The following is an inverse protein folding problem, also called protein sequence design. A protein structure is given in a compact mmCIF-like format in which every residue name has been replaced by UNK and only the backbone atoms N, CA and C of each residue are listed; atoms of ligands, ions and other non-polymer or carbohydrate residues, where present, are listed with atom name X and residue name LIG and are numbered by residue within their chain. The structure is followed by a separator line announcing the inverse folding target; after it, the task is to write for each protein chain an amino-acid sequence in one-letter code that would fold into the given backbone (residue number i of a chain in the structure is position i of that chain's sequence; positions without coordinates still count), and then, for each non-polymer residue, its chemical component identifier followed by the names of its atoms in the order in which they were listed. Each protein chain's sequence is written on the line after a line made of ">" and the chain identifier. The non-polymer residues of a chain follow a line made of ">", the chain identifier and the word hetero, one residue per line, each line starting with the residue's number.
data_IF_422691290513
#
_entry.id   IF_422691290513
#
_cell.length_a   1.000
_cell.length_b   1.000
_cell.length_c   1.000
_cell.angle_alpha   90.00
_cell.angle_beta   90.00
_cell.angle_gamma   90.00
#
_symmetry.space_group_name_H-M   'P 1'
#
loop_
_entity.id
_entity.type
_entity.pdbx_description
1 polymer ?
#
# COMPACT_ATOMS: atom_id res chain seq x y z
N UNK A 1 -15.23 -17.77 -9.08
CA UNK A 1 -13.95 -16.86 -9.28
C UNK A 1 -12.86 -16.88 -7.75
N UNK A 2 -12.11 -18.07 -7.73
CA UNK A 2 -11.72 -18.03 -6.21
C UNK A 2 -10.06 -18.31 -6.95
N UNK A 3 -9.59 -17.97 -7.75
CA UNK A 3 -8.42 -18.42 -8.16
C UNK A 3 -7.68 -17.24 -8.37
N UNK A 4 -5.94 -17.46 -8.15
CA UNK A 4 -5.51 -16.71 -8.36
C UNK A 4 -5.00 -16.52 -10.41
N UNK A 5 -5.47 -14.70 -10.74
CA UNK A 5 -6.02 -14.43 -12.46
C UNK A 5 -4.37 -13.42 -12.66
N UNK A 6 -3.47 -13.91 -13.22
CA UNK A 6 -2.56 -12.91 -14.01
C UNK A 6 -3.45 -12.14 -15.31
N UNK A 7 -3.56 -10.94 -15.51
CA UNK A 7 -3.63 -10.26 -16.75
C UNK A 7 -2.41 -9.60 -17.00
N UNK A 8 -1.95 -10.11 -17.91
CA UNK A 8 -0.58 -9.60 -18.73
C UNK A 8 -0.85 -8.30 -19.86
N UNK A 9 -2.45 -8.33 -20.43
CA UNK A 9 -2.59 -7.83 -21.27
C UNK A 9 -2.66 -6.14 -20.96
N UNK A 10 -2.62 -5.42 -22.04
CA UNK A 10 -3.04 -4.11 -22.10
C UNK A 10 -4.14 -3.20 -21.99
N UNK A 11 -5.43 -2.98 -20.67
CA UNK A 11 -6.44 -2.40 -21.16
C UNK A 11 -6.38 -1.05 -21.46
N UNK A 12 -7.26 -0.50 -22.13
CA UNK A 12 -7.41 1.03 -22.88
C UNK A 12 -8.96 1.34 -23.23
N UNK A 13 -9.07 2.67 -23.04
CA UNK A 13 -9.97 3.28 -23.43
C UNK A 13 -10.88 3.63 -22.44
N UNK A 14 -12.34 4.32 -22.73
CA UNK A 14 -12.59 5.36 -21.52
C UNK A 14 -13.22 4.60 -20.23
N UNK A 15 -13.46 3.02 -20.35
CA UNK A 15 -14.34 2.56 -19.43
C UNK A 15 -13.65 2.33 -18.13
N UNK A 16 -14.47 1.86 -17.17
CA UNK A 16 -14.07 1.19 -15.68
C UNK A 16 -14.16 0.23 -15.76
N UNK A 17 -12.68 -0.63 -14.93
CA UNK A 17 -11.86 -1.52 -14.18
C UNK A 17 -12.93 -1.96 -13.00
N UNK A 18 -13.61 -3.08 -13.33
CA UNK A 18 -14.22 -2.79 -11.94
C UNK A 18 -13.63 -4.71 -11.24
N UNK A 19 -12.92 -4.73 -10.04
CA UNK A 19 -12.55 -6.36 -9.10
C UNK A 19 -13.83 -6.89 -8.50
N UNK A 20 -14.00 -7.56 -9.18
CA UNK A 20 -15.17 -8.35 -8.69
C UNK A 20 -14.27 -9.72 -8.22
N UNK A 21 -15.70 -10.25 -6.96
CA UNK A 21 -15.17 -11.72 -6.67
C UNK A 21 -14.03 -11.72 -5.37
N UNK A 22 -14.28 -12.77 -5.05
CA UNK A 22 -13.30 -13.16 -3.75
C UNK A 22 -11.31 -13.19 -3.79
N UNK A 23 -11.53 -13.83 -5.14
CA UNK A 23 -10.40 -14.30 -5.78
C UNK A 23 -9.03 -13.00 -5.93
N UNK A 24 -7.78 -13.64 -6.29
CA UNK A 24 -6.79 -12.40 -6.60
C UNK A 24 -6.72 -11.76 -8.02
N UNK A 25 -6.48 -11.12 -8.47
CA UNK A 25 -6.03 -10.51 -10.14
C UNK A 25 -4.98 -9.89 -10.33
N UNK A 26 -4.42 -10.10 -10.35
CA UNK A 26 -2.87 -9.42 -10.46
C UNK A 26 -2.30 -8.69 -11.98
N UNK A 27 -2.83 -7.67 -12.32
CA UNK A 27 -2.67 -6.99 -13.64
C UNK A 27 -0.70 -6.76 -13.38
N UNK A 28 -0.28 -7.01 -14.91
CA UNK A 28 1.32 -7.08 -15.17
C UNK A 28 1.65 -6.21 -16.27
N UNK A 29 0.68 -5.79 -17.39
CA UNK A 29 0.27 -5.16 -17.87
C UNK A 29 0.58 -3.43 -18.09
N UNK A 30 1.03 -2.81 -19.04
CA UNK A 30 1.10 -1.28 -19.32
C UNK A 30 -0.48 -0.57 -19.67
N UNK A 31 -1.16 -0.14 -18.83
CA UNK A 31 -2.90 0.12 -19.18
C UNK A 31 -3.05 1.50 -19.31
N UNK A 32 -3.90 1.98 -20.38
CA UNK A 32 -4.13 3.48 -20.20
C UNK A 32 -4.88 3.83 -20.22
N UNK A 33 -6.45 2.84 -19.73
CA UNK A 33 -7.90 3.45 -19.58
C UNK A 33 -8.22 4.51 -18.78
N UNK A 34 -9.01 5.37 -19.45
CA UNK A 34 -9.36 7.03 -18.33
C UNK A 34 -10.36 6.50 -17.54
N UNK A 35 -11.03 5.49 -17.51
CA UNK A 35 -12.11 5.67 -16.52
C UNK A 35 -11.57 5.02 -15.21
N UNK A 36 -12.89 4.98 -14.12
CA UNK A 36 -12.09 4.86 -13.08
C UNK A 36 -11.77 3.21 -12.19
N UNK A 37 -11.43 2.68 -11.29
CA UNK A 37 -10.89 1.79 -10.96
C UNK A 37 -11.80 1.37 -9.96
N UNK A 38 -12.60 0.13 -9.77
CA UNK A 38 -13.53 -0.10 -8.20
C UNK A 38 -12.37 -1.67 -8.20
N UNK A 39 -12.24 -1.31 -7.02
CA UNK A 39 -11.76 -2.77 -5.97
C UNK A 39 -13.06 -3.08 -4.95
N UNK A 40 -14.40 -3.82 -5.53
CA UNK A 40 -14.83 -3.80 -4.67
C UNK A 40 -15.40 -5.22 -3.74
N UNK A 41 -14.19 -6.56 -4.18
CA UNK A 41 -14.38 -7.75 -3.80
C UNK A 41 -12.84 -8.06 -3.91
N UNK A 42 -12.46 -9.29 -2.83
CA UNK A 42 -11.62 -9.47 -3.22
C UNK A 42 -9.99 -8.56 -3.38
N UNK A 43 -8.79 -9.47 -4.24
CA UNK A 43 -7.86 -8.41 -4.11
C UNK A 43 -7.20 -7.94 -5.71
N UNK A 44 -7.35 -6.68 -5.36
CA UNK A 44 -6.71 -6.34 -6.84
C UNK A 44 -5.17 -5.79 -6.64
N UNK A 45 -4.19 -6.94 -7.40
CA UNK A 45 -2.69 -6.30 -7.12
C UNK A 45 -2.04 -5.77 -8.40
N UNK A 46 -1.45 -4.72 -8.59
CA UNK A 46 -1.08 -3.26 -9.20
C UNK A 46 0.82 -3.84 -9.45
N UNK A 47 1.58 -4.74 -10.24
CA UNK A 47 2.44 -4.84 -10.69
C UNK A 47 2.91 -5.12 -11.91
N UNK A 48 2.09 -4.23 -12.54
CA UNK A 48 2.60 -3.45 -14.19
C UNK A 48 2.52 -2.38 -13.82
N UNK A 49 2.30 -1.37 -15.00
CA UNK A 49 2.46 0.41 -15.25
C UNK A 49 0.76 0.33 -15.61
N UNK A 50 0.47 1.47 -14.53
CA UNK A 50 -1.06 1.99 -14.48
C UNK A 50 -0.61 3.72 -14.55
N UNK A 51 0.43 4.12 -15.18
CA UNK A 51 0.86 5.43 -14.95
C UNK A 51 -0.18 6.16 -16.50
N UNK A 52 -0.83 5.62 -17.81
CA UNK A 52 -1.22 5.96 -18.26
C UNK A 52 -2.99 5.56 -17.60
N UNK A 53 -3.31 5.25 -16.33
CA UNK A 53 -4.41 4.82 -16.10
C UNK A 53 -4.74 6.06 -14.88
N UNK A 54 -4.86 7.17 -14.91
CA UNK A 54 -4.89 7.93 -14.13
C UNK A 54 -6.74 8.60 -13.34
N UNK A 55 -7.26 7.08 -14.02
CA UNK A 55 -8.35 7.43 -13.13
C UNK A 55 -8.89 6.95 -11.42
N UNK A 56 -9.76 7.72 -11.10
CA UNK A 56 -9.69 7.28 -9.40
C UNK A 56 -10.11 5.46 -8.68
N UNK A 57 -8.75 5.18 -8.32
CA UNK A 57 -9.21 4.28 -7.51
C UNK A 57 -9.84 3.96 -6.15
N UNK A 58 -10.92 3.39 -6.30
CA UNK A 58 -12.00 2.95 -5.22
C UNK A 58 -12.21 1.83 -4.24
N UNK A 59 -11.07 1.62 -3.07
CA UNK A 59 -11.50 0.13 -2.76
C UNK A 59 -12.13 0.33 -1.50
N UNK A 60 -12.81 -0.74 -1.24
CA UNK A 60 -14.64 -1.10 -0.79
C UNK A 60 -13.64 -1.99 1.09
N UNK A 61 -14.73 -1.54 1.30
CA UNK A 61 -14.69 -2.58 2.92
C UNK A 61 -14.81 -3.94 2.73
N UNK A 62 -13.45 -4.61 2.99
CA UNK A 62 -12.99 -5.91 3.00
C UNK A 62 -12.59 -6.18 1.71
N UNK A 63 -12.12 -5.67 0.81
CA UNK A 63 -11.37 -5.51 -0.64
C UNK A 63 -10.05 -5.40 -0.04
N UNK A 64 -9.09 -5.58 -1.10
CA UNK A 64 -7.60 -5.17 -1.14
C UNK A 64 -7.33 -4.73 -2.00
N UNK A 65 -6.32 -3.03 -2.50
CA UNK A 65 -5.64 -3.28 -3.19
C UNK A 65 -3.93 -3.25 -2.79
N UNK A 66 -3.14 -3.81 -3.77
CA UNK A 66 -1.84 -3.67 -3.62
C UNK A 66 -0.90 -4.04 -4.59
N UNK A 67 0.34 -4.27 -4.45
CA UNK A 67 1.28 -4.83 -5.37
C UNK A 67 2.68 -4.36 -5.10
N UNK A 68 3.39 -4.38 -6.09
CA UNK A 68 4.94 -3.25 -6.76
C UNK A 68 5.15 -2.54 -7.72
N UNK A 69 3.36 -2.40 -8.43
CA UNK A 69 3.67 -1.52 -9.61
C UNK A 69 3.39 0.06 -9.14
N UNK A 70 2.92 0.63 -10.55
CA UNK A 70 2.85 2.42 -10.24
C UNK A 70 1.23 2.16 -10.70
N UNK A 71 0.61 2.89 -9.74
CA UNK A 71 -0.77 3.56 -9.90
C UNK A 71 -0.76 5.26 -10.64
N UNK A 72 -1.23 4.99 -11.39
CA UNK A 72 -1.76 6.24 -12.07
C UNK A 72 -2.20 7.40 -11.61
N UNK A 73 -3.33 7.34 -10.87
CA UNK A 73 -4.23 8.03 -10.11
C UNK A 73 -4.20 8.21 -8.74
N UNK A 74 -5.06 8.92 -8.13
CA UNK A 74 -5.92 8.76 -6.29
C UNK A 74 -6.00 7.74 -6.29
N UNK A 75 -5.73 7.25 -4.64
CA UNK A 75 -6.43 5.95 -4.40
C UNK A 75 -7.05 6.37 -3.11
N UNK A 76 -8.37 5.89 -2.87
CA UNK A 76 -9.42 6.00 -1.56
C UNK A 76 -9.23 5.18 -1.17
N UNK A 77 -9.05 4.45 0.36
CA UNK A 77 -9.34 2.86 0.76
C UNK A 77 -10.74 3.58 1.87
N UNK A 78 -11.94 2.81 1.89
CA UNK A 78 -12.85 2.90 2.66
C UNK A 78 -12.60 2.07 3.74
N UNK A 79 -13.28 2.88 5.01
CA UNK A 79 -13.27 1.42 5.60
C UNK A 79 -13.44 0.53 6.18
N UNK A 80 -12.74 -0.37 6.55
CA UNK A 80 -12.63 -1.80 6.51
C UNK A 80 -12.36 -2.11 5.54
N UNK A 81 -11.64 -1.23 4.32
CA UNK A 81 -10.67 -2.07 3.16
C UNK A 81 -9.40 -1.95 3.64
N UNK A 82 -8.01 -2.51 2.25
CA UNK A 82 -6.35 -2.84 2.74
C UNK A 82 -6.04 -2.34 1.76
N UNK A 83 -5.20 -1.63 2.14
CA UNK A 83 -4.00 -1.79 1.23
C UNK A 83 -3.15 -2.30 1.74
N UNK A 84 -2.04 -3.45 0.87
CA UNK A 84 -1.25 -4.23 1.00
C UNK A 84 0.05 -3.75 0.10
N UNK A 85 1.20 -3.27 0.80
CA UNK A 85 2.21 -3.48 -0.40
C UNK A 85 3.00 -4.79 -0.58
N UNK A 86 3.89 -4.75 -1.27
CA UNK A 86 4.27 -5.97 -2.06
C UNK A 86 4.05 -6.66 -2.64
N UNK A 87 4.51 -7.97 -3.48
CA UNK A 87 3.99 -9.12 -4.21
C UNK A 87 3.35 -9.77 -3.62
N UNK A 88 2.15 -10.43 -3.96
CA UNK A 88 1.67 -11.78 -3.62
C UNK A 88 2.52 -12.61 -2.75
N UNK A 89 2.05 -13.31 -1.51
CA UNK A 89 3.19 -14.04 -0.64
C UNK A 89 4.42 -13.44 0.11
N UNK A 90 3.76 -11.95 1.05
CA UNK A 90 4.49 -11.49 1.52
C UNK A 90 6.09 -11.24 0.66
N UNK A 91 6.04 -10.65 -0.34
CA UNK A 91 7.04 -10.46 -0.94
C UNK A 91 7.55 -9.04 -0.73
N UNK A 92 8.76 -8.62 -0.22
CA UNK A 92 8.88 -7.03 -0.03
C UNK A 92 9.07 -6.51 -1.42
N UNK A 93 8.14 -5.50 -1.33
CA UNK A 93 8.15 -4.16 -2.87
C UNK A 93 7.55 -2.60 -2.83
N UNK A 94 7.93 -1.97 -3.76
CA UNK A 94 7.63 -0.51 -3.23
C UNK A 94 6.62 -0.26 -4.27
N UNK A 95 4.91 0.10 -3.60
CA UNK A 95 3.85 0.19 -4.50
C UNK A 95 4.05 1.88 -4.78
N UNK A 96 3.72 2.55 -6.23
CA UNK A 96 3.69 3.65 -6.49
C UNK A 96 2.85 4.22 -6.71
N UNK A 97 2.51 5.44 -6.14
CA UNK A 97 0.73 6.32 -6.16
C UNK A 97 1.41 7.44 -6.58
N UNK A 98 0.62 7.61 -8.00
CA UNK A 98 1.72 9.37 -8.82
C UNK A 98 0.46 10.47 -8.08
N UNK A 99 -0.67 9.98 -7.96
CA UNK A 99 -1.82 10.77 -7.22
C UNK A 99 -2.02 11.12 -5.48
N UNK A 100 -2.74 11.34 -5.14
CA UNK A 100 -2.95 11.65 -3.22
C UNK A 100 -3.03 9.81 -2.95
N UNK A 101 -2.84 9.50 -1.31
CA UNK A 101 -3.72 8.58 -1.40
C UNK A 101 -4.53 9.02 0.18
N UNK A 102 -5.24 8.55 0.13
CA UNK A 102 -6.52 8.28 1.27
C UNK A 102 -7.01 7.23 2.12
N UNK A 103 -6.71 6.95 3.25
CA UNK A 103 -6.95 5.94 4.04
C UNK A 103 -7.83 6.50 4.58
N UNK A 104 -9.16 5.80 4.91
CA UNK A 104 -10.18 5.68 6.25
C UNK A 104 -9.60 4.64 7.29
N UNK A 105 -10.37 4.27 8.00
CA UNK A 105 -10.21 3.51 9.07
C UNK A 105 -10.24 1.96 8.46
N UNK A 106 -8.70 1.90 7.84
CA UNK A 106 -8.99 0.64 7.05
C UNK A 106 -7.25 0.00 7.58
N UNK A 107 -7.34 -0.78 6.92
CA UNK A 107 -6.02 -1.95 7.04
C UNK A 107 -5.01 -1.75 6.22
N UNK A 108 -3.58 -1.51 6.97
CA UNK A 108 -2.23 -1.28 6.16
C UNK A 108 -1.70 -2.11 6.15
N UNK A 109 -1.64 -3.13 5.48
CA UNK A 109 -0.24 -4.30 5.37
C UNK A 109 0.84 -3.74 5.31
N UNK A 110 2.31 -4.18 5.48
CA UNK A 110 3.55 -3.96 5.15
C UNK A 110 4.53 -5.26 5.60
N UNK A 111 5.31 -5.66 5.02
CA UNK A 111 6.10 -6.40 5.05
C UNK A 111 7.59 -5.56 5.48
N UNK A 112 8.54 -6.06 6.69
CA UNK A 112 9.69 -5.15 6.97
C UNK A 112 10.83 -6.48 7.90
N UNK A 113 12.40 -6.07 7.42
CA UNK A 113 13.07 -7.34 7.91
C UNK A 113 14.17 -6.05 7.47
N UNK A 114 14.76 -4.73 7.55
CA UNK A 114 15.72 -4.29 7.88
C UNK A 114 15.42 -3.09 8.11
N UNK A 115 15.70 -2.12 9.65
CA UNK A 115 15.93 -1.18 10.32
C UNK A 115 17.04 0.01 9.16
N UNK A 116 16.36 0.94 9.46
CA UNK A 116 16.98 2.29 8.93
C UNK A 116 16.87 2.16 7.27
N UNK A 117 16.47 1.24 6.82
CA UNK A 117 16.73 1.32 5.36
C UNK A 117 15.15 1.46 4.57
N UNK A 118 15.06 2.50 3.62
CA UNK A 118 13.72 2.52 2.83
C UNK A 118 13.52 1.65 2.20
N UNK A 119 12.42 1.31 2.20
CA UNK A 119 12.13 -0.30 0.68
C UNK A 119 13.04 -0.78 0.49
N UNK A 120 13.57 -1.34 -0.25
CA UNK A 120 14.33 -2.45 -0.79
C UNK A 120 14.49 -3.82 -0.60
N UNK A 121 15.07 -4.65 -0.50
CA UNK A 121 14.70 -6.08 -1.23
C UNK A 121 14.14 -6.85 0.38
N UNK A 122 13.92 -6.02 1.51
CA UNK A 122 13.38 -6.52 2.94
C UNK A 122 12.39 -5.97 3.52
N UNK A 123 11.96 -4.72 2.83
CA UNK A 123 10.82 -3.65 3.73
C UNK A 123 9.98 -3.06 2.18
N UNK A 124 8.61 -3.06 2.51
CA UNK A 124 7.61 -2.47 1.70
C UNK A 124 7.96 -1.06 1.56
N UNK A 125 7.80 -0.22 0.72
CA UNK A 125 7.38 1.20 0.94
C UNK A 125 6.65 1.28 -0.10
N UNK A 126 6.02 2.68 0.63
CA UNK A 126 4.59 2.90 -0.35
C UNK A 126 4.87 4.65 -0.70
N UNK A 127 5.20 5.11 -2.03
CA UNK A 127 5.79 5.98 -2.27
C UNK A 127 4.32 6.93 -3.01
N UNK A 128 3.63 7.94 -2.64
CA UNK A 128 2.49 8.98 -2.69
C UNK A 128 2.78 9.72 -3.35
N UNK A 129 2.41 10.56 -5.05
CA UNK A 129 3.27 11.23 -5.51
C UNK A 129 2.48 12.81 -4.68
N UNK A 130 1.23 12.53 -4.37
CA UNK A 130 0.87 13.75 -3.77
C UNK A 130 0.63 14.09 -2.25
N UNK A 131 -0.54 14.27 -1.76
CA UNK A 131 -1.14 14.18 -0.47
C UNK A 131 -1.32 13.16 0.01
N UNK A 132 -1.28 12.74 1.28
CA UNK A 132 -1.54 11.79 2.01
C UNK A 132 -2.52 12.02 3.48
N UNK A 133 -3.27 11.05 3.16
CA UNK A 133 -4.85 10.90 4.76
C UNK A 133 -4.45 9.60 5.55
N UNK A 134 -3.84 9.72 6.83
CA UNK A 134 -3.56 8.42 7.51
C UNK A 134 -4.67 8.41 8.39
N UNK A 135 -5.33 7.30 8.39
CA UNK A 135 -6.26 6.68 9.22
C UNK A 135 -6.04 5.06 9.40
N UNK A 136 -6.44 4.20 10.24
CA UNK A 136 -7.00 2.56 10.20
C UNK A 136 -5.48 2.15 10.81
N UNK A 137 -5.10 1.27 11.29
CA UNK A 137 -4.64 -0.10 11.41
C UNK A 137 -3.19 -0.46 10.66
N UNK A 138 -1.76 0.15 11.47
CA UNK A 138 -0.98 -0.70 10.30
C UNK A 138 -0.69 -2.02 11.03
N UNK A 139 -0.70 -3.09 9.93
CA UNK A 139 -0.26 -4.04 10.53
C UNK A 139 1.10 -4.42 9.78
N UNK A 140 1.88 -4.86 10.65
CA UNK A 140 3.53 -5.68 10.32
C UNK A 140 3.56 -6.72 10.43
N UNK A 141 4.29 -7.16 9.23
CA UNK A 141 4.53 -8.97 8.95
C UNK A 141 6.16 -8.61 8.94
N UNK A 142 6.91 -9.37 9.70
CA UNK A 142 8.55 -9.94 9.41
C UNK A 142 8.66 -10.44 7.91
N UNK A 143 9.52 -9.96 7.41
CA UNK A 143 9.92 -10.36 6.10
C UNK A 143 11.02 -11.46 6.25
N UNK A 144 10.63 -12.79 5.71
CA UNK A 144 11.64 -13.97 5.55
C UNK A 144 13.04 -13.53 4.92
N UNK A 145 13.86 -14.11 5.53
CA UNK A 145 15.10 -13.44 6.06
C UNK A 145 15.21 -12.37 6.26
N UNK A 146 15.03 -11.49 6.54
CA UNK A 146 15.11 -10.20 7.35
C UNK A 146 15.21 -9.96 9.13
N UNK A 147 15.57 -9.23 9.61
CA UNK A 147 15.24 -8.83 10.67
C UNK A 147 14.12 -7.58 11.18
N UNK A 148 13.68 -7.96 12.00
CA UNK A 148 12.48 -6.78 12.38
C UNK A 148 12.75 -6.74 14.25
N UNK A 149 13.86 -5.54 14.11
CA UNK A 149 14.27 -5.34 15.41
C UNK A 149 14.50 -3.99 15.34
N UNK A 150 15.08 -3.15 16.70
CA UNK A 150 15.04 -1.70 16.94
C UNK A 150 15.13 -1.24 15.60
N UNK A 151 14.54 -0.10 15.83
CA UNK A 151 15.09 0.80 14.35
C UNK A 151 13.65 1.35 13.62
N UNK A 152 13.74 2.06 12.87
CA UNK A 152 12.96 2.95 12.00
C UNK A 152 13.16 2.48 11.00
N UNK A 153 11.42 2.39 9.89
CA UNK A 153 10.98 1.59 9.07
C UNK A 153 10.22 2.61 8.48
N UNK A 154 10.75 3.23 6.97
CA UNK A 154 9.79 4.19 6.61
C UNK A 154 8.42 3.25 6.00
N UNK A 155 7.21 3.43 6.10
CA UNK A 155 5.95 3.33 5.46
C UNK A 155 6.03 3.76 4.41
N UNK A 156 5.57 5.18 4.43
CA UNK A 156 5.42 6.31 3.38
C UNK A 156 6.44 7.05 2.97
N UNK A 157 7.00 7.01 1.76
CA UNK A 157 7.06 9.01 1.34
C UNK A 157 6.13 9.36 0.89
N UNK A 158 5.93 10.69 0.56
CA UNK A 158 4.32 11.46 0.20
C UNK A 158 5.13 12.75 -0.22
N UNK A 159 4.81 13.44 -1.18
CA UNK A 159 4.80 14.68 -2.17
C UNK A 159 4.28 15.59 -1.47
N UNK A 160 3.19 15.71 -1.17
CA UNK A 160 1.81 16.80 -0.58
C UNK A 160 1.60 16.77 0.63
N UNK A 161 0.85 17.62 1.22
CA UNK A 161 0.58 17.64 1.84
C UNK A 161 -0.33 16.56 3.31
N UNK A 162 0.26 16.25 4.51
CA UNK A 162 0.05 15.35 5.40
C UNK A 162 -1.81 15.52 6.51
N UNK A 163 -2.44 14.69 6.30
CA UNK A 163 -3.66 14.94 7.36
C UNK A 163 -3.78 13.62 8.09
N UNK A 164 -3.09 13.48 9.30
CA UNK A 164 -3.22 12.87 10.32
C UNK A 164 -4.12 12.67 11.25
N UNK A 165 -5.07 12.02 10.63
CA UNK A 165 -6.26 11.24 11.62
C UNK A 165 -5.48 9.90 12.46
N UNK A 166 -4.42 9.47 12.88
CA UNK A 166 -3.72 8.48 13.41
C UNK A 166 -4.13 7.44 12.51
N UNK A 167 -2.45 6.81 12.67
CA UNK A 167 -2.61 4.78 12.34
C UNK A 167 -1.79 4.30 13.51
N UNK A 168 -3.30 3.37 13.59
CA UNK A 168 -2.92 2.59 14.63
C UNK A 168 -1.90 1.63 14.52
N UNK A 169 -1.00 1.36 15.73
CA UNK A 169 -0.31 0.06 16.11
C UNK A 169 -0.70 -1.09 17.31
N UNK A 170 -0.53 -2.35 17.23
CA UNK A 170 -0.83 -2.87 17.61
C UNK A 170 0.14 -3.03 18.86
N UNK A 171 0.91 -3.31 19.07
CA UNK A 171 2.65 -3.49 19.61
C UNK A 171 2.71 -2.50 19.86
N UNK A 172 2.61 -2.15 21.77
CA UNK A 172 3.43 -1.00 22.88
C UNK A 172 4.51 -0.44 22.58
N UNK A 173 5.92 -1.33 21.95
CA UNK A 173 6.87 -0.99 21.29
C UNK A 173 6.56 -0.25 19.94
N UNK A 174 5.65 -0.08 19.65
CA UNK A 174 5.98 0.26 17.92
C UNK A 174 5.23 1.98 18.29
N UNK A 175 6.07 2.90 17.96
CA UNK A 175 5.11 4.16 17.66
C UNK A 175 5.01 4.64 15.72
N UNK A 176 4.31 5.54 15.36
CA UNK A 176 3.88 6.04 14.16
C UNK A 176 4.46 7.02 14.34
N UNK A 177 5.92 7.83 13.37
CA UNK A 177 6.45 8.88 13.64
C UNK A 177 5.99 10.00 11.82
N UNK A 178 5.33 10.86 11.96
CA UNK A 178 4.78 11.78 11.71
C UNK A 178 5.34 13.39 11.47
N UNK A 179 6.72 13.21 12.39
CA UNK A 179 7.01 14.49 12.46
C UNK A 179 8.13 15.06 11.42
N UNK A 180 8.52 14.11 10.73
CA UNK A 180 8.65 14.09 9.85
C UNK A 180 8.50 14.78 8.32
N UNK A 181 8.85 15.86 7.87
CA UNK A 181 8.09 15.86 6.66
C UNK A 181 8.74 15.38 5.18
N UNK A 182 7.35 14.91 4.78
CA UNK A 182 7.40 13.91 3.39
C UNK A 182 7.34 12.64 3.93
N UNK A 183 7.63 11.79 5.03
CA UNK A 183 7.61 10.77 5.40
C UNK A 183 6.89 10.22 6.44
N UNK A 184 6.67 9.13 6.66
CA UNK A 184 6.10 8.64 7.75
C UNK A 184 6.54 7.26 8.25
N UNK A 185 7.40 7.13 9.45
CA UNK A 185 7.85 6.16 9.68
C UNK A 185 7.13 5.39 10.96
N UNK A 186 7.27 4.05 10.97
CA UNK A 186 7.31 3.20 12.42
C UNK A 186 8.88 3.34 13.02
N UNK A 187 8.55 3.81 14.32
CA UNK A 187 9.54 3.37 14.98
C UNK A 187 9.44 2.34 15.87
N UNK A 188 10.11 0.85 15.58
CA UNK A 188 10.41 0.04 16.53
C UNK A 188 11.17 0.15 17.94
N UNK A 189 10.87 0.20 18.99
CA UNK A 189 11.98 0.05 20.53
C UNK A 189 11.83 -0.86 20.98
N UNK A 190 11.41 -2.36 19.83
CA UNK A 190 11.19 -3.56 21.19
C UNK A 190 12.83 -4.11 21.48
N UNK A 191 12.94 -4.61 23.00
CA UNK A 191 13.71 -5.08 23.18
C UNK A 191 15.09 -3.73 24.08
N UNK A 192 14.78 -2.56 23.33
CA UNK A 192 15.48 -1.27 24.36
C UNK A 192 14.85 -1.05 25.39
N UNK A 193 15.65 -1.75 26.38
CA UNK A 193 15.81 -0.84 27.69
C UNK A 193 15.88 0.48 28.05
N UNK A 194 14.56 1.29 27.96
CA UNK A 194 14.61 2.96 28.45
C UNK A 194 14.97 3.15 30.04
N UNK A 195 16.20 3.35 30.32
CA UNK A 195 16.38 3.45 31.61
C UNK A 195 16.72 5.09 32.12
#
# INVERSE_FOLDING_TARGET
>A
LNSDYIFAGAISGSGTVNKLGSGVTTLTGTNSYSGATNVNAGTLLVNGNQSGAAGQISVAGGATLGGTGIIGGSVTVADGGTLSAGGAGSMPGTLTINGNLALGNSNLNVDFGQANVPGGALNDLINVGGNLTLDGTLNITKTSGGSFGPGIYRVFNYGGSLIDNGLNVTDPNYFVQTSVANQVNLVNSAGLTLS
#
